data_IF_126429934193
#
_entry.id   IF_126429934193
#
_cell.length_a   1.000
_cell.length_b   1.000
_cell.length_c   1.000
_cell.angle_alpha   90.00
_cell.angle_beta   90.00
_cell.angle_gamma   90.00
#
_symmetry.space_group_name_H-M   'P 1'
#
loop_
_entity.id
_entity.type
_entity.pdbx_description
1 polymer ?
#
# COMPACT_ATOMS: atom_id res chain seq x y z
N UNK A 1 19.80 -4.03 -7.56
CA UNK A 1 18.34 -4.66 -6.84
C UNK A 1 17.76 -6.20 -7.81
N UNK A 2 17.89 -7.53 -7.53
CA UNK A 2 17.63 -8.59 -8.22
C UNK A 2 16.37 -8.67 -8.11
N UNK A 3 15.67 -10.10 -7.99
CA UNK A 3 13.95 -10.18 -8.49
C UNK A 3 13.40 -10.02 -6.99
N UNK A 4 14.03 -10.88 -5.91
CA UNK A 4 13.85 -11.47 -5.20
C UNK A 4 13.41 -10.28 -4.26
N UNK A 5 14.44 -9.18 -4.15
CA UNK A 5 14.53 -8.03 -3.47
C UNK A 5 13.43 -7.28 -3.85
N UNK A 6 12.76 -7.37 -5.22
CA UNK A 6 11.75 -6.42 -5.48
C UNK A 6 10.88 -6.95 -5.11
N UNK A 7 10.53 -8.26 -5.81
CA UNK A 7 9.46 -8.63 -5.09
C UNK A 7 9.04 -8.60 -3.78
N UNK A 8 9.83 -8.74 -2.69
CA UNK A 8 9.68 -8.36 -1.45
C UNK A 8 9.59 -6.66 -1.14
N UNK A 9 9.96 -5.79 -1.62
CA UNK A 9 9.99 -4.42 -1.98
C UNK A 9 8.29 -4.25 -2.45
N UNK A 10 7.98 -4.74 -3.44
CA UNK A 10 6.70 -4.69 -3.75
C UNK A 10 5.54 -5.00 -2.92
N UNK A 11 5.64 -6.47 -2.02
CA UNK A 11 4.86 -6.67 -0.82
C UNK A 11 4.73 -5.88 -0.08
N UNK A 12 5.89 -5.37 0.34
CA UNK A 12 5.84 -3.65 1.60
C UNK A 12 5.43 -2.83 1.11
N UNK A 13 5.57 -2.62 0.30
CA UNK A 13 5.02 -1.33 -0.23
C UNK A 13 3.43 -1.54 -0.39
N UNK A 14 2.96 -2.71 -0.96
CA UNK A 14 1.89 -2.99 -0.98
C UNK A 14 1.01 -3.29 0.31
N UNK A 15 1.68 -3.33 0.86
CA UNK A 15 0.75 -3.63 2.39
C UNK A 15 0.74 -2.36 2.98
N UNK A 16 2.14 -1.19 3.01
CA UNK A 16 1.73 -0.16 3.57
C UNK A 16 0.38 1.08 2.57
N UNK A 17 0.06 0.62 1.71
CA UNK A 17 -0.60 1.23 0.80
C UNK A 17 -2.17 0.73 1.09
N UNK A 18 -1.95 -0.19 1.81
CA UNK A 18 -3.60 -0.94 2.89
C UNK A 18 -4.25 0.18 3.64
N UNK A 19 -5.61 0.50 3.87
CA UNK A 19 -6.26 1.18 4.93
C UNK A 19 -7.58 0.04 5.16
N UNK A 20 -7.90 0.41 6.58
CA UNK A 20 -8.81 0.00 6.82
C UNK A 20 -10.41 0.50 6.20
N UNK A 21 -11.11 -0.09 5.96
CA UNK A 21 -12.88 0.55 5.49
C UNK A 21 -14.15 -0.36 5.98
N UNK A 22 -14.21 0.03 6.99
CA UNK A 22 -15.15 -0.94 7.99
C UNK A 22 -14.90 -2.26 8.23
N UNK A 23 -15.61 -3.01 7.44
CA UNK A 23 -14.70 -4.26 7.83
C UNK A 23 -13.74 -5.17 6.48
N UNK A 24 -13.32 -4.18 5.74
CA UNK A 24 -12.58 -4.79 4.95
C UNK A 24 -11.42 -4.02 4.55
N UNK A 25 -10.27 -4.49 4.30
CA UNK A 25 -8.90 -3.72 3.97
C UNK A 25 -8.90 -2.97 2.50
N UNK A 26 -9.09 -2.14 2.07
CA UNK A 26 -8.40 -1.33 0.41
C UNK A 26 -7.62 -0.80 0.58
N UNK A 27 -6.80 -0.33 -1.11
CA UNK A 27 -5.84 0.08 -1.22
C UNK A 27 -6.51 1.89 -0.66
N UNK A 28 -5.61 2.75 -0.26
CA UNK A 28 -5.66 3.82 0.25
C UNK A 28 -6.14 4.94 -0.83
N UNK A 29 -5.99 4.62 -1.89
CA UNK A 29 -6.45 5.50 -3.35
C UNK A 29 -5.87 4.32 -4.59
N UNK A 30 -7.16 3.48 -5.53
CA UNK A 30 -6.38 2.59 -6.65
C UNK A 30 -6.10 4.14 -7.78
N UNK A 31 -6.39 5.22 -7.76
CA UNK A 31 -6.24 6.17 -8.73
C UNK A 31 -4.55 7.00 -8.25
N UNK A 32 -4.16 6.63 -7.41
CA UNK A 32 -2.84 7.46 -7.18
C UNK A 32 -1.71 6.01 -7.65
N UNK A 33 -2.28 4.87 -6.58
CA UNK A 33 -1.67 3.63 -7.48
C UNK A 33 -1.73 3.21 -8.60
N UNK A 34 -2.18 3.37 -9.39
CA UNK A 34 -2.08 3.16 -10.75
C UNK A 34 -1.50 5.05 -11.75
N UNK A 35 -1.59 5.88 -10.54
CA UNK A 35 -0.38 6.44 -11.74
C UNK A 35 0.87 6.79 -11.40
N UNK A 36 1.04 5.77 -10.02
CA UNK A 36 2.90 5.58 -10.08
C UNK A 36 2.91 4.61 -11.29
N UNK A 37 2.12 3.16 -11.49
CA UNK A 37 2.45 2.44 -12.41
C UNK A 37 2.73 3.23 -13.94
N UNK A 38 1.73 4.18 -13.99
CA UNK A 38 1.59 4.91 -15.33
C UNK A 38 2.98 5.93 -15.79
N UNK A 39 3.87 6.42 -14.34
CA UNK A 39 5.23 7.15 -14.63
C UNK A 39 6.48 5.68 -14.43
N UNK A 40 6.57 4.43 -14.48
CA UNK A 40 7.05 3.57 -14.55
C UNK A 40 8.20 3.04 -16.09
N UNK A 41 7.35 4.13 -16.95
CA UNK A 41 7.91 4.20 -17.98
C UNK A 41 8.71 5.38 -18.38
N UNK A 42 8.30 6.52 -17.81
CA UNK A 42 9.23 7.71 -18.13
C UNK A 42 10.45 8.06 -16.95
N UNK A 43 11.24 8.62 -17.85
CA UNK A 43 12.57 8.83 -17.28
C UNK A 43 12.11 9.77 -15.91
N UNK A 44 11.18 11.03 -16.72
CA UNK A 44 11.02 12.06 -15.09
C UNK A 44 10.11 11.92 -14.06
N UNK A 45 9.72 10.23 -13.35
CA UNK A 45 8.84 9.85 -12.92
C UNK A 45 8.77 10.72 -11.38
N UNK A 46 10.00 10.50 -11.29
CA UNK A 46 10.36 11.18 -9.73
C UNK A 46 9.66 12.55 -9.46
N UNK A 47 9.71 13.72 -10.61
CA UNK A 47 9.00 14.98 -10.42
C UNK A 47 7.98 15.11 -10.11
N UNK A 48 6.95 13.79 -11.08
CA UNK A 48 5.81 13.54 -11.57
C UNK A 48 5.00 13.03 -10.20
N UNK A 49 5.55 12.00 -9.60
CA UNK A 49 5.50 10.96 -8.31
C UNK A 49 5.26 12.71 -7.24
N UNK A 50 6.00 13.31 -7.45
CA UNK A 50 6.12 14.62 -6.09
C UNK A 50 5.27 15.12 -6.10
N UNK A 51 4.67 16.02 -7.34
CA UNK A 51 4.01 16.94 -8.28
C UNK A 51 2.56 16.52 -7.74
N UNK A 52 2.08 15.17 -8.04
CA UNK A 52 1.09 14.14 -7.71
C UNK A 52 0.35 14.06 -5.98
N UNK A 53 1.37 13.92 -5.51
CA UNK A 53 1.42 13.82 -4.08
C UNK A 53 1.58 15.13 -3.21
N UNK A 54 1.59 16.18 -3.63
CA UNK A 54 1.50 17.97 -3.15
C UNK A 54 0.29 18.52 -3.79
N UNK A 55 -0.37 17.25 -4.51
CA UNK A 55 -1.94 17.84 -5.07
C UNK A 55 -3.27 16.71 -4.67
N UNK A 56 -2.48 15.80 -4.10
CA UNK A 56 -3.56 14.76 -3.62
C UNK A 56 -4.59 15.56 -2.70
N UNK A 57 -5.53 15.30 -2.56
CA UNK A 57 -6.53 16.00 -2.02
C UNK A 57 -7.96 14.62 -1.93
N UNK A 58 -7.67 13.53 -1.04
CA UNK A 58 -8.62 12.99 -1.03
C UNK A 58 -10.23 13.32 -0.54
N UNK A 59 -11.30 12.65 -1.07
CA UNK A 59 -12.44 12.70 -0.54
C UNK A 59 -12.92 11.77 0.93
N UNK A 60 -14.07 12.16 1.82
CA UNK A 60 -14.28 11.49 2.59
C UNK A 60 -14.93 10.34 2.51
N UNK A 61 -14.24 9.04 2.84
CA UNK A 61 -15.01 7.80 2.27
C UNK A 61 -16.24 7.41 2.23
N UNK A 62 -16.83 8.19 3.43
CA UNK A 62 -18.45 7.82 4.07
C UNK A 62 -19.55 8.57 3.74
N UNK A 63 -19.26 9.76 2.59
CA UNK A 63 -20.02 10.83 2.08
C UNK A 63 -20.12 11.42 3.10
N UNK A 64 -19.24 11.61 4.47
CA UNK A 64 -19.22 12.68 5.43
C UNK A 64 -19.03 14.21 4.91
N UNK A 65 -19.14 15.16 5.77
CA UNK A 65 -19.09 16.53 5.26
C UNK A 65 -17.26 16.30 5.53
N UNK A 66 -16.77 17.45 4.39
CA UNK A 66 -15.44 17.31 5.13
C UNK A 66 -15.15 18.01 6.21
N UNK A 67 -15.41 18.79 7.19
CA UNK A 67 -15.55 19.77 8.15
C UNK A 67 -15.80 18.61 9.25
N UNK A 68 -16.52 17.36 9.09
CA UNK A 68 -16.26 16.01 10.22
C UNK A 68 -15.06 15.67 10.49
N UNK A 69 -14.71 16.36 12.01
CA UNK A 69 -13.50 15.77 12.39
C UNK A 69 -12.68 14.79 12.32
N UNK A 70 -13.45 13.51 12.18
CA UNK A 70 -13.15 11.89 12.00
C UNK A 70 -13.01 11.99 10.31
N UNK A 71 -13.84 12.63 9.02
CA UNK A 71 -13.14 12.44 7.94
C UNK A 71 -12.10 12.91 7.67
N UNK A 72 -11.62 14.37 8.35
CA UNK A 72 -10.95 15.07 7.87
C UNK A 72 -9.39 14.63 8.53
N UNK A 73 -9.68 13.47 9.30
CA UNK A 73 -8.48 12.61 10.67
C UNK A 73 -7.89 11.50 9.30
N UNK A 74 -9.18 10.72 8.96
CA UNK A 74 -9.22 9.71 7.61
C UNK A 74 -8.48 10.21 6.66
N UNK A 75 -9.09 11.55 6.12
CA UNK A 75 -8.36 12.27 4.89
C UNK A 75 -7.03 12.55 5.14
N UNK A 76 -6.68 13.23 6.38
CA UNK A 76 -5.03 13.44 6.50
C UNK A 76 -4.09 11.97 6.99
N UNK A 77 -4.98 10.94 7.27
CA UNK A 77 -3.97 9.42 7.06
C UNK A 77 -4.06 8.89 5.60
N UNK A 78 -4.54 9.34 4.71
CA UNK A 78 -4.74 9.29 3.13
C UNK A 78 -3.36 9.91 2.77
N UNK A 79 -3.72 11.44 3.00
CA UNK A 79 -2.39 11.73 2.79
C UNK A 79 -1.00 11.70 3.25
N UNK A 80 -0.50 11.10 3.84
CA UNK A 80 0.30 10.88 4.95
C UNK A 80 0.83 9.10 4.20
N UNK A 81 0.04 8.34 4.07
CA UNK A 81 0.05 7.06 3.46
C UNK A 81 0.50 7.37 2.13
N UNK A 82 -0.05 8.39 0.89
CA UNK A 82 0.02 8.84 -0.27
C UNK A 82 1.79 8.82 -0.26
N UNK A 83 2.21 10.00 0.61
CA UNK A 83 3.22 10.28 0.60
C UNK A 83 4.39 9.10 1.20
N UNK A 84 4.05 8.76 1.86
CA UNK A 84 5.11 7.29 2.52
C UNK A 84 5.15 6.64 1.00
N UNK A 85 3.81 6.24 0.57
CA UNK A 85 4.04 5.15 -0.58
C UNK A 85 4.59 5.77 -1.81
N UNK A 86 4.46 6.90 -1.80
CA UNK A 86 5.30 7.19 -3.02
C UNK A 86 6.90 7.67 -2.97
N UNK A 87 7.33 8.06 -1.60
CA UNK A 87 8.44 8.06 -1.64
C UNK A 87 9.51 6.66 -1.80
N UNK A 88 8.69 5.63 -1.11
CA UNK A 88 9.33 4.08 -1.53
C UNK A 88 9.18 3.63 -2.71
N UNK A 89 7.91 4.00 -3.62
CA UNK A 89 7.79 3.62 -5.13
C UNK A 89 9.27 4.60 -5.79
N UNK A 90 9.54 5.57 -5.31
CA UNK A 90 10.35 6.68 -5.98
C UNK A 90 11.80 6.01 -5.42
N UNK A 91 11.83 5.14 -4.16
CA UNK A 91 13.45 5.07 -4.12
C UNK A 91 13.67 3.85 -4.62
N UNK A 92 12.81 3.08 -4.96
CA UNK A 92 12.43 1.78 -5.38
C UNK A 92 12.90 1.55 -6.79
N UNK A 93 12.20 2.79 -7.55
CA UNK A 93 12.51 2.81 -9.16
C UNK A 93 13.78 3.90 -9.58
N UNK A 94 14.32 4.49 -8.58
CA UNK A 94 15.36 5.20 -9.07
C UNK A 94 16.74 4.54 -9.26
N UNK A 95 16.42 3.39 -8.78
CA UNK A 95 17.67 2.38 -8.46
C UNK A 95 17.59 1.14 -9.46
N UNK A 96 16.26 1.46 -10.30
CA UNK A 96 16.00 0.42 -11.29
C UNK A 96 16.26 0.57 -12.20
N UNK A 97 16.52 -0.08 -13.77
CA UNK A 97 16.38 0.46 -15.27
C UNK A 97 15.00 0.10 -15.55
N UNK A 98 14.49 0.85 -16.45
CA UNK A 98 13.13 1.41 -17.42
C UNK A 98 11.97 0.04 -17.33
N UNK A 99 13.11 -1.26 -17.52
CA UNK A 99 12.42 -2.36 -17.72
C UNK A 99 11.56 -2.92 -16.58
N UNK A 100 12.68 -3.01 -15.56
CA UNK A 100 12.65 -3.25 -14.12
C UNK A 100 11.79 -2.64 -13.78
N UNK A 101 11.70 -1.23 -13.37
CA UNK A 101 10.36 -0.58 -13.21
C UNK A 101 9.23 -0.92 -13.17
N UNK A 102 9.28 -0.95 -14.86
CA UNK A 102 7.49 -2.17 -14.59
C UNK A 102 7.20 -3.18 -14.55
N UNK A 103 8.49 -3.96 -14.08
CA UNK A 103 8.06 -5.20 -13.48
C UNK A 103 7.92 -4.98 -11.88
N UNK A 104 8.52 -3.57 -11.21
CA UNK A 104 8.24 -4.00 -9.91
C UNK A 104 6.90 -3.30 -9.76
N UNK A 105 6.28 -2.04 -10.64
CA UNK A 105 5.10 -1.72 -10.44
C UNK A 105 3.79 -2.88 -10.76
N UNK A 106 4.08 -3.60 -11.88
CA UNK A 106 3.50 -4.91 -11.76
C UNK A 106 3.31 -5.89 -10.42
N UNK A 107 4.06 -6.10 -10.17
CA UNK A 107 4.43 -6.70 -8.60
C UNK A 107 3.29 -6.16 -7.74
N UNK A 108 4.00 -4.61 -7.80
CA UNK A 108 3.40 -4.12 -6.49
C UNK A 108 1.72 -3.74 -6.48
N UNK A 109 1.21 -3.97 -7.97
CA UNK A 109 -0.35 -3.67 -8.61
C UNK A 109 -1.09 -4.86 -7.77
N UNK A 110 -0.32 -6.43 -8.59
CA UNK A 110 -1.06 -7.45 -8.58
C UNK A 110 -1.02 -7.86 -6.89
N UNK A 111 0.09 -7.60 -6.21
CA UNK A 111 0.10 -7.67 -4.84
C UNK A 111 -1.04 -6.60 -3.88
N UNK A 112 -1.06 -6.09 -4.44
CA UNK A 112 -2.12 -4.54 -3.41
C UNK A 112 -3.71 -5.36 -3.61
N UNK A 113 -4.03 -6.16 -5.00
CA UNK A 113 -5.54 -6.59 -5.68
C UNK A 113 -5.10 -8.22 -4.62
N UNK A 114 -4.13 -8.75 -4.83
CA UNK A 114 -4.20 -10.18 -4.06
C UNK A 114 -4.92 -9.58 -2.41
N UNK A 115 -4.22 -8.92 -1.56
CA UNK A 115 -4.46 -8.26 -0.37
C UNK A 115 -6.10 -8.10 -0.28
N UNK A 116 -6.23 -6.84 -1.26
CA UNK A 116 -7.61 -5.95 -1.54
C UNK A 116 -8.88 -7.78 -1.45
N UNK A 117 -8.45 -8.83 -1.82
CA UNK A 117 -8.99 -9.92 -2.89
C UNK A 117 -9.19 -10.83 -1.20
N UNK A 118 -8.50 -11.14 -0.44
CA UNK A 118 -8.19 -11.64 0.55
C UNK A 118 -8.93 -11.00 1.98
N UNK A 119 -9.45 -9.66 2.14
CA UNK A 119 -9.87 -8.75 2.58
C UNK A 119 -8.67 -8.20 4.06
N UNK A 120 -7.34 -8.81 3.37
CA UNK A 120 -6.77 -8.10 4.98
C UNK A 120 -6.61 -8.99 5.89
N UNK A 121 -6.69 -10.34 5.23
CA UNK A 121 -6.78 -11.68 6.45
C UNK A 121 -5.26 -12.02 6.42
N UNK A 122 -4.76 -12.14 7.43
CA UNK A 122 -3.21 -11.82 7.22
C UNK A 122 -2.68 -13.81 7.41
N UNK A 123 -3.92 -14.59 7.84
CA UNK A 123 -3.48 -16.12 7.73
C UNK A 123 -3.01 -16.32 6.49
N UNK A 124 -4.03 -16.19 5.45
CA UNK A 124 -4.35 -16.15 4.07
C UNK A 124 -3.48 -15.51 3.11
N UNK A 125 -2.93 -14.33 3.26
CA UNK A 125 -2.14 -13.61 3.13
C UNK A 125 -0.61 -14.01 3.05
N UNK A 126 -0.15 -14.76 4.54
CA UNK A 126 1.10 -15.68 5.00
C UNK A 126 1.22 -16.45 3.94
N UNK A 127 0.14 -17.24 3.84
CA UNK A 127 0.49 -18.91 2.69
C UNK A 127 0.52 -18.23 0.94
N UNK A 128 -0.20 -17.24 0.66
CA UNK A 128 0.40 -16.41 -0.08
C UNK A 128 2.02 -16.07 -0.59
N UNK A 129 2.53 -15.35 0.80
CA UNK A 129 3.70 -14.93 1.11
C UNK A 129 4.51 -16.06 1.30
N UNK A 130 4.36 -16.90 1.72
CA UNK A 130 5.32 -18.43 1.74
C UNK A 130 5.34 -18.70 0.41
N UNK A 131 4.04 -18.89 -0.64
CA UNK A 131 3.82 -19.71 -1.97
C UNK A 131 4.65 -18.91 -2.50
N UNK A 132 4.95 -17.57 -2.79
CA UNK A 132 5.51 -16.19 -3.66
C UNK A 132 7.01 -16.37 -2.91
N UNK A 133 7.48 -17.46 -2.34
CA UNK A 133 9.35 -17.57 -1.74
C UNK A 133 9.17 -15.69 -1.11
N UNK A 134 8.58 -15.17 -0.71
CA UNK A 134 8.50 -13.88 -0.38
C UNK A 134 9.58 -13.89 0.91
N UNK A 135 10.96 -13.35 1.22
CA UNK A 135 12.25 -13.24 1.98
C UNK A 135 12.02 -13.68 3.20
N UNK A 136 10.85 -12.59 3.84
CA UNK A 136 10.32 -11.82 4.99
C UNK A 136 9.02 -11.70 4.84
N UNK A 137 8.34 -12.50 5.38
CA UNK A 137 6.50 -12.66 5.17
C UNK A 137 6.20 -11.68 6.11
N UNK A 138 6.90 -12.14 7.45
CA UNK A 138 6.74 -10.90 8.86
C UNK A 138 6.74 -9.78 8.74
N UNK A 139 7.68 -8.82 8.05
CA UNK A 139 7.77 -7.52 7.80
C UNK A 139 6.39 -7.24 6.79
N UNK A 140 5.64 -7.81 5.91
CA UNK A 140 4.53 -7.26 5.27
C UNK A 140 3.82 -7.75 6.00
N UNK A 141 3.29 -8.43 6.87
CA UNK A 141 2.12 -8.61 7.68
C UNK A 141 2.57 -7.89 8.56
N UNK A 142 3.23 -7.25 9.10
CA UNK A 142 3.22 -6.13 10.50
C UNK A 142 2.78 -4.69 9.82
N UNK A 143 3.19 -4.52 8.51
CA UNK A 143 2.66 -2.89 7.92
C UNK A 143 1.33 -3.38 7.37
N UNK A 144 0.66 -4.54 7.41
CA UNK A 144 -0.95 -4.10 7.22
C UNK A 144 -1.96 -3.67 8.74
N UNK A 145 -2.56 -3.26 8.03
CA UNK A 145 -3.64 -3.04 9.26
C UNK A 145 -4.12 -3.94 9.78
N UNK A 146 -4.34 -3.85 11.32
CA UNK A 146 -5.38 -4.88 11.98
C UNK A 146 -6.87 -4.40 11.17
N UNK A 147 -7.64 -5.42 11.58
CA UNK A 147 -9.09 -5.76 11.69
C UNK A 147 -9.26 -6.15 12.90
N UNK A 148 -10.60 -5.09 13.02
CA UNK A 148 -11.38 -5.26 14.05
C UNK A 148 -11.59 -6.57 15.62
N UNK A 149 -11.53 -7.62 14.67
CA UNK A 149 -11.59 -8.65 15.04
C UNK A 149 -10.70 -9.45 15.80
N UNK A 150 -9.57 -8.77 15.14
CA UNK A 150 -8.09 -8.99 15.75
C UNK A 150 -7.62 -8.44 17.10
N UNK A 151 -8.17 -7.24 17.04
CA UNK A 151 -8.19 -6.23 18.49
C UNK A 151 -9.05 -6.72 19.14
N UNK A 152 -9.77 -7.55 19.46
CA UNK A 152 -10.62 -7.84 20.33
C UNK A 152 -9.89 -9.16 20.98
N UNK A 153 -9.18 -9.42 20.26
CA UNK A 153 -8.56 -11.30 21.13
C UNK A 153 -7.18 -10.53 21.87
N UNK A 154 -6.37 -9.46 21.33
CA UNK A 154 -4.91 -9.32 21.79
C UNK A 154 -5.22 -8.38 23.25
N UNK A 155 -6.38 -7.70 23.14
CA UNK A 155 -7.15 -7.36 24.60
C UNK A 155 -7.75 -8.30 25.72
N UNK A 156 -8.33 -9.34 25.19
CA UNK A 156 -8.43 -10.54 26.09
C UNK A 156 -7.21 -11.51 26.81
N UNK A 157 -5.72 -11.30 25.65
CA UNK A 157 -5.03 -12.30 26.47
C UNK A 157 -3.86 -11.23 27.44
N UNK A 158 -4.18 -9.90 27.24
CA UNK A 158 -3.76 -9.25 28.75
C UNK A 158 -4.67 -8.46 29.68
N UNK A 159 -5.88 -9.47 30.06
CA UNK A 159 -6.54 -9.66 30.89
C UNK A 159 -6.23 -10.59 31.99
#
# INVERSE_FOLDING_TARGET
MDMSDMNQKAWEIAAMAMIRKGRVIESYSTGQVRFFFEQARFSRFKSAIKTQQSQYSPQPSDGRSGNDPRAIADMRQRVEKNKKVGEEVISVMEVLPARERMRFVQYLLWNIKIIEQLGGNKERIGKVLSAELVRDPEAVLEKLPEMQNQQRDRRYRRG
#
